data_IF_047580822804
#
_entry.id   IF_047580822804
#
_cell.length_a   1.000
_cell.length_b   1.000
_cell.length_c   1.000
_cell.angle_alpha   90.00
_cell.angle_beta   90.00
_cell.angle_gamma   90.00
#
_symmetry.space_group_name_H-M   'P 1'
#
loop_
_entity.id
_entity.type
_entity.pdbx_description
1 polymer ?
#
# COMPACT_ATOMS: atom_id res chain seq x y z
N UNK A 1 -4.29 23.48 -5.50
CA UNK A 1 -3.97 21.87 -5.99
C UNK A 1 -4.37 21.11 -5.66
N UNK A 2 -5.12 19.88 -5.41
CA UNK A 2 -5.36 18.49 -4.97
C UNK A 2 -4.22 17.84 -4.68
N UNK A 3 -3.88 17.28 -3.39
CA UNK A 3 -2.94 16.35 -2.94
C UNK A 3 -2.64 15.43 -3.66
N UNK A 4 -1.52 15.05 -4.72
CA UNK A 4 -1.62 14.19 -5.74
C UNK A 4 -1.85 12.70 -5.11
N UNK A 5 -0.88 12.79 -3.79
CA UNK A 5 -0.56 11.36 -3.00
C UNK A 5 -2.12 11.15 -2.69
N UNK A 6 -2.77 12.16 -1.91
CA UNK A 6 -4.24 11.62 -1.03
C UNK A 6 -5.10 11.41 -2.31
N UNK A 7 -4.86 12.06 -3.57
CA UNK A 7 -6.09 11.32 -4.44
C UNK A 7 -5.65 9.89 -4.53
N UNK A 8 -4.15 9.32 -5.04
CA UNK A 8 -3.92 8.12 -5.27
C UNK A 8 -4.40 7.37 -4.49
N UNK A 9 -3.78 7.78 -2.87
CA UNK A 9 -4.51 6.78 -1.48
C UNK A 9 -5.51 6.58 -1.57
N UNK A 10 -6.62 7.66 -2.05
CA UNK A 10 -7.74 7.45 -1.58
C UNK A 10 -8.78 6.09 -2.99
N UNK A 11 -7.78 6.44 -3.97
CA UNK A 11 -8.59 5.75 -5.41
C UNK A 11 -7.95 4.20 -5.07
N UNK A 12 -7.10 4.24 -4.75
CA UNK A 12 -6.21 2.57 -4.36
C UNK A 12 -7.10 2.17 -3.09
N UNK A 13 -7.16 2.54 -2.15
CA UNK A 13 -7.79 2.44 -0.99
C UNK A 13 -9.59 1.85 -1.06
N UNK A 14 -10.00 2.93 -1.89
CA UNK A 14 -11.88 2.38 -2.19
C UNK A 14 -11.69 0.77 -3.14
N UNK A 15 -10.49 1.34 -4.02
CA UNK A 15 -10.37 -0.15 -4.69
C UNK A 15 -9.93 -1.76 -3.92
N UNK A 16 -9.18 -1.14 -3.05
CA UNK A 16 -8.28 -2.55 -2.03
C UNK A 16 -8.51 -2.34 -0.63
N UNK A 17 -9.01 -1.89 0.23
CA UNK A 17 -9.57 -1.27 1.29
C UNK A 17 -7.90 -1.16 1.94
N UNK A 18 -6.66 -1.27 1.26
CA UNK A 18 -5.38 -1.29 1.92
C UNK A 18 -4.60 0.24 1.30
N UNK A 19 -4.11 0.84 2.42
CA UNK A 19 -3.26 1.79 1.94
C UNK A 19 -2.53 2.11 1.25
N UNK A 20 -1.78 2.65 0.01
CA UNK A 20 -1.03 2.50 -0.23
C UNK A 20 0.01 3.30 -0.28
N UNK A 21 0.91 2.99 -0.33
CA UNK A 21 2.63 4.05 -0.31
C UNK A 21 2.63 4.62 -1.25
N UNK A 22 2.94 6.33 -1.27
CA UNK A 22 3.34 7.13 -2.49
C UNK A 22 4.70 6.76 -2.97
N UNK A 23 5.32 6.80 -1.56
CA UNK A 23 7.21 6.20 -2.19
C UNK A 23 7.15 4.50 -1.32
N UNK A 24 6.40 3.75 -2.03
CA UNK A 24 6.99 2.35 -1.75
C UNK A 24 8.54 2.00 -1.36
N UNK A 25 9.79 2.93 -1.60
CA UNK A 25 10.89 2.93 -1.64
C UNK A 25 10.93 3.34 0.10
N UNK A 26 10.41 4.18 0.40
CA UNK A 26 10.82 4.91 2.04
C UNK A 26 9.18 5.15 2.77
N UNK A 27 9.26 5.00 3.79
CA UNK A 27 8.56 5.95 4.78
C UNK A 27 9.29 6.53 5.93
N UNK A 28 8.88 7.93 5.95
CA UNK A 28 9.14 8.63 7.16
C UNK A 28 8.68 8.04 8.58
N UNK A 29 10.13 8.13 9.35
CA UNK A 29 10.06 8.13 10.80
C UNK A 29 9.81 9.72 11.32
N UNK A 30 8.90 10.08 12.35
CA UNK A 30 8.87 11.22 13.39
C UNK A 30 10.09 11.23 13.68
N UNK A 31 11.27 10.39 14.09
CA UNK A 31 12.27 10.79 14.93
C UNK A 31 13.14 11.50 14.13
N UNK A 32 13.75 12.59 14.08
CA UNK A 32 14.37 13.19 13.73
C UNK A 32 15.63 12.73 14.04
N UNK A 33 16.78 11.87 13.75
CA UNK A 33 18.03 11.55 15.05
C UNK A 33 19.13 12.40 14.45
N UNK A 34 19.27 13.14 15.08
CA UNK A 34 20.59 14.37 15.28
C UNK A 34 21.77 13.61 15.27
N UNK A 35 22.06 12.72 15.14
CA UNK A 35 23.62 12.10 15.47
C UNK A 35 23.96 11.51 13.53
N UNK A 36 23.01 11.02 12.68
CA UNK A 36 22.91 10.50 11.94
C UNK A 36 22.47 11.70 10.73
N UNK A 37 22.19 12.56 10.76
CA UNK A 37 21.81 13.81 9.54
C UNK A 37 20.64 12.73 8.54
N UNK A 38 20.14 11.79 8.87
CA UNK A 38 19.43 11.61 8.03
C UNK A 38 17.87 10.72 8.77
N UNK A 39 17.37 11.11 8.00
CA UNK A 39 15.77 10.36 8.24
C UNK A 39 16.08 8.91 7.54
N UNK A 40 16.04 8.12 8.51
CA UNK A 40 16.06 6.66 8.51
C UNK A 40 14.76 6.52 7.98
N UNK A 41 14.94 5.42 6.71
CA UNK A 41 13.75 5.29 5.72
C UNK A 41 13.51 3.82 6.35
N UNK A 42 12.21 3.82 7.35
CA UNK A 42 11.64 2.86 7.84
C UNK A 42 10.90 1.78 7.04
N UNK A 43 10.85 1.27 6.30
CA UNK A 43 9.85 0.66 5.74
C UNK A 43 8.51 0.68 6.96
N UNK A 44 7.22 -0.09 6.15
CA UNK A 44 6.23 0.13 6.76
C UNK A 44 5.92 -1.45 7.09
N UNK A 45 5.85 -2.32 8.56
CA UNK A 45 6.23 -3.48 8.90
C UNK A 45 4.85 -3.73 9.67
N UNK A 46 4.21 -5.05 9.39
CA UNK A 46 3.34 -5.73 10.42
C UNK A 46 3.96 -5.12 11.64
N UNK A 47 2.39 -5.13 12.35
CA UNK A 47 2.33 -4.47 14.01
C UNK A 47 2.77 -2.99 14.32
N UNK A 48 3.20 -2.34 13.08
CA UNK A 48 3.40 -1.09 13.20
C UNK A 48 2.08 -0.33 13.54
N UNK A 49 2.40 0.55 15.05
CA UNK A 49 1.66 1.42 14.83
C UNK A 49 1.57 2.32 15.47
N UNK A 50 0.88 3.41 15.43
CA UNK A 50 0.60 5.11 14.99
C UNK A 50 -0.60 5.41 14.92
N UNK A 51 -0.34 6.67 14.67
CA UNK A 51 -1.40 8.13 14.45
C UNK A 51 -1.63 8.06 12.94
N UNK A 52 -3.03 8.38 12.36
CA UNK A 52 -2.98 8.79 11.12
C UNK A 52 -3.44 10.67 11.25
N UNK A 53 -2.69 10.89 10.72
CA UNK A 53 -2.67 12.87 10.64
C UNK A 53 -3.97 13.08 10.15
N UNK A 54 -4.47 14.29 10.64
CA UNK A 54 -5.80 14.90 10.56
C UNK A 54 -5.65 15.84 9.64
N UNK A 55 -4.59 16.36 9.64
CA UNK A 55 -4.37 17.91 8.80
C UNK A 55 -4.33 18.98 9.60
N UNK A 56 -4.54 19.19 10.49
CA UNK A 56 -4.41 20.65 11.90
C UNK A 56 -3.46 21.47 11.75
N UNK A 57 -4.10 22.71 10.74
CA UNK A 57 -2.93 24.00 10.92
C UNK A 57 -2.94 24.36 12.17
N UNK A 58 -1.45 23.50 12.43
CA UNK A 58 -0.96 24.11 13.68
C UNK A 58 -0.50 26.17 13.21
N UNK A 59 -0.68 26.72 13.98
CA UNK A 59 -0.39 28.33 13.77
C UNK A 59 0.67 28.38 13.40
N UNK A 60 1.97 27.63 14.41
CA UNK A 60 3.06 28.05 14.44
C UNK A 60 4.34 27.21 13.54
N UNK A 61 3.61 26.40 12.38
CA UNK A 61 5.07 26.07 11.57
C UNK A 61 4.22 26.19 10.15
N UNK A 62 3.82 27.23 9.71
CA UNK A 62 4.20 27.74 8.67
C UNK A 62 4.73 27.10 7.27
N UNK A 63 5.67 26.86 7.50
CA UNK A 63 6.46 25.45 6.89
C UNK A 63 6.14 23.96 6.19
N UNK A 64 5.07 23.50 7.58
CA UNK A 64 4.51 21.87 7.40
C UNK A 64 3.45 22.22 7.24
N UNK A 65 3.48 22.28 5.88
CA UNK A 65 1.94 21.80 5.01
C UNK A 65 1.65 20.23 5.60
N UNK A 66 0.98 20.23 6.70
CA UNK A 66 1.03 18.86 7.52
C UNK A 66 -0.31 17.92 6.67
N UNK A 67 0.72 16.74 5.78
CA UNK A 67 -0.44 15.93 4.76
C UNK A 67 -1.21 15.10 5.20
N UNK A 68 -2.85 15.50 5.43
CA UNK A 68 -3.86 14.78 5.95
C UNK A 68 -3.43 13.79 5.30
N UNK A 69 -3.70 12.76 6.22
CA UNK A 69 -4.34 11.28 5.70
C UNK A 69 -2.55 10.11 6.33
N UNK A 70 -1.75 10.64 6.20
CA UNK A 70 -0.55 9.88 6.34
C UNK A 70 -0.58 9.22 7.52
N UNK A 71 -0.14 8.28 7.76
CA UNK A 71 0.36 6.83 8.82
C UNK A 71 1.60 7.62 9.17
N UNK A 72 1.84 7.76 10.35
CA UNK A 72 2.77 8.13 11.43
C UNK A 72 3.36 7.28 12.38
N UNK A 73 4.27 6.15 12.25
CA UNK A 73 4.43 5.07 12.93
C UNK A 73 5.09 5.83 14.39
N UNK A 74 4.73 5.26 15.40
CA UNK A 74 4.75 5.44 16.84
C UNK A 74 5.93 4.27 17.31
N UNK A 75 5.56 3.27 16.99
CA UNK A 75 6.02 1.87 17.40
C UNK A 75 5.55 0.43 16.65
N UNK A 76 6.02 -0.46 16.62
CA UNK A 76 5.56 -1.40 16.84
C UNK A 76 5.52 -2.74 18.05
N UNK A 77 4.41 -3.29 17.53
CA UNK A 77 3.50 -4.21 18.87
C UNK A 77 4.65 -5.27 18.83
N UNK A 78 5.43 -6.01 18.47
CA UNK A 78 6.25 -7.09 18.44
C UNK A 78 7.31 -6.64 18.81
N UNK A 79 8.07 -5.76 18.43
CA UNK A 79 9.53 -4.98 18.93
C UNK A 79 9.14 -4.41 20.39
N UNK A 80 7.84 -4.22 20.45
CA UNK A 80 8.48 -3.62 21.97
C UNK A 80 7.46 -4.12 22.66
N UNK A 81 7.55 -5.05 22.18
CA UNK A 81 6.55 -6.77 23.75
C UNK A 81 5.50 -6.56 23.76
N UNK A 82 4.44 -5.68 23.62
CA UNK A 82 3.38 -5.93 23.79
C UNK A 82 2.48 -6.81 23.37
N UNK A 83 2.58 -7.07 22.00
CA UNK A 83 2.23 -8.97 21.18
C UNK A 83 2.42 -10.01 22.18
N UNK A 84 3.82 -9.95 23.37
CA UNK A 84 4.18 -11.15 23.88
C UNK A 84 2.95 -10.79 25.11
N UNK A 85 2.97 -9.58 25.44
CA UNK A 85 1.97 -9.69 26.99
C UNK A 85 0.17 -10.13 26.22
N UNK A 86 0.03 -10.07 25.07
CA UNK A 86 -1.35 -10.08 24.54
C UNK A 86 -1.39 -11.40 23.93
N UNK A 87 -0.02 -11.61 23.89
CA UNK A 87 -0.09 -13.06 23.11
C UNK A 87 -0.67 -13.22 21.62
N UNK A 88 -0.40 -12.47 21.26
CA UNK A 88 -0.70 -12.02 19.41
C UNK A 88 0.35 -12.80 19.26
N UNK A 89 -0.06 -13.54 17.85
CA UNK A 89 0.80 -14.08 17.29
C UNK A 89 1.79 -14.00 16.26
N UNK A 90 3.01 -14.26 16.19
CA UNK A 90 4.05 -13.88 14.88
C UNK A 90 2.88 -13.21 13.90
N UNK A 91 3.68 -12.47 13.06
CA UNK A 91 3.33 -12.31 11.44
C UNK A 91 3.87 -13.88 10.62
N UNK A 92 2.27 -13.97 9.88
CA UNK A 92 2.57 -14.91 8.63
C UNK A 92 2.77 -14.60 7.44
N UNK A 93 3.83 -15.21 6.69
CA UNK A 93 4.02 -14.79 5.55
C UNK A 93 3.18 -15.80 4.43
N UNK A 94 2.18 -15.08 3.44
CA UNK A 94 1.76 -15.50 2.48
C UNK A 94 2.38 -15.42 1.07
N UNK A 95 2.22 -16.31 0.29
CA UNK A 95 2.47 -16.13 -1.38
C UNK A 95 4.40 -16.51 -1.52
N UNK A 96 5.40 -16.35 -0.36
CA UNK A 96 6.32 -16.58 -0.38
C UNK A 96 7.18 -17.85 -1.36
N UNK A 97 6.13 -18.76 -1.79
CA UNK A 97 6.45 -20.19 -3.01
C UNK A 97 5.78 -19.81 -4.06
N UNK A 98 5.50 -18.49 -4.23
CA UNK A 98 5.07 -18.30 -5.80
C UNK A 98 6.41 -17.41 -6.49
N UNK A 99 7.12 -18.03 -6.71
CA UNK A 99 8.28 -17.40 -7.84
C UNK A 99 8.08 -16.34 -8.48
N UNK A 100 6.97 -16.36 -9.11
CA UNK A 100 6.31 -15.65 -10.30
C UNK A 100 4.54 -15.48 -10.15
N UNK A 101 4.53 -14.17 -10.04
CA UNK A 101 3.30 -13.11 -10.10
C UNK A 101 3.29 -12.28 -10.38
N UNK A 102 2.05 -11.47 -10.66
CA UNK A 102 1.84 -10.13 -10.54
C UNK A 102 0.41 -9.76 -9.91
N UNK A 103 0.44 -9.10 -8.85
CA UNK A 103 -1.03 -8.10 -8.44
C UNK A 103 -1.11 -6.80 -8.96
N UNK A 104 -2.12 -6.54 -9.52
CA UNK A 104 -3.29 -5.23 -10.27
C UNK A 104 -3.99 -5.14 -9.08
N UNK A 105 -3.82 -3.68 -8.79
CA UNK A 105 -4.72 -2.77 -8.16
C UNK A 105 -4.71 -1.64 -8.62
N UNK A 106 -6.40 -1.38 -9.30
CA UNK A 106 -7.01 -0.43 -10.04
C UNK A 106 -8.30 0.34 -9.98
N UNK A 107 -8.21 1.74 -9.66
CA UNK A 107 -9.27 2.42 -8.97
C UNK A 107 -10.49 1.75 -9.80
N UNK A 108 -11.28 1.88 -9.11
CA UNK A 108 -13.21 1.54 -9.28
C UNK A 108 -13.85 2.24 -10.94
N UNK A 109 -12.77 3.10 -11.16
CA UNK A 109 -13.51 3.91 -12.56
C UNK A 109 -12.75 3.30 -13.46
N UNK A 110 -12.00 2.41 -13.93
CA UNK A 110 -11.75 1.68 -14.40
C UNK A 110 -11.77 0.38 -15.30
N UNK A 111 -11.60 0.26 -16.28
CA UNK A 111 -12.23 -1.05 -17.16
C UNK A 111 -11.39 -1.52 -17.80
N UNK A 112 -10.55 -3.28 -17.88
CA UNK A 112 -9.53 -3.41 -18.31
C UNK A 112 -9.87 -3.44 -19.71
N UNK A 113 -9.04 -3.39 -20.62
CA UNK A 113 -9.39 -3.25 -22.14
C UNK A 113 -8.13 -4.37 -23.20
N UNK A 114 -7.67 -4.41 -23.74
CA UNK A 114 -7.48 -5.17 -24.87
C UNK A 114 -5.48 -4.57 -25.16
N UNK A 115 -4.92 -5.13 -24.90
CA UNK A 115 -3.70 -4.43 -24.73
C UNK A 115 -3.49 -3.90 -26.41
N UNK A 116 -3.60 -4.61 -27.02
CA UNK A 116 -3.78 -4.34 -28.47
C UNK A 116 -4.66 -3.30 -29.15
N UNK A 117 -5.64 -3.07 -28.47
CA UNK A 117 -6.77 -1.81 -28.37
C UNK A 117 -5.87 -0.21 -28.23
N UNK A 118 -5.30 -0.98 -26.63
CA UNK A 118 -4.74 0.18 -26.07
C UNK A 118 -3.82 0.65 -26.63
N UNK A 119 -2.78 0.28 -27.20
CA UNK A 119 -1.24 1.01 -27.55
C UNK A 119 -1.48 1.51 -29.20
N UNK A 120 -2.65 1.10 -30.00
CA UNK A 120 -3.08 1.48 -31.26
C UNK A 120 -1.27 1.61 -32.24
N UNK A 121 -0.74 0.60 -31.69
CA UNK A 121 0.76 0.56 -33.02
C UNK A 121 2.02 1.39 -32.34
N UNK A 122 1.40 2.47 -30.93
CA UNK A 122 2.17 3.56 -30.79
C UNK A 122 3.31 2.91 -29.85
N UNK A 123 3.38 1.79 -29.35
CA UNK A 123 4.97 1.72 -28.52
C UNK A 123 5.06 0.12 -28.63
N UNK A 124 6.37 -0.57 -29.38
CA UNK A 124 6.84 -1.70 -29.84
C UNK A 124 7.38 -2.39 -28.44
N UNK A 125 7.70 -1.75 -27.29
CA UNK A 125 8.00 -1.95 -26.61
C UNK A 125 7.04 -2.68 -25.66
N UNK A 126 5.76 -2.29 -25.61
CA UNK A 126 4.81 -3.19 -24.41
C UNK A 126 4.64 -4.87 -25.47
N UNK A 127 4.97 -4.59 -26.85
CA UNK A 127 4.21 -6.29 -27.02
C UNK A 127 5.03 -6.84 -26.43
N UNK A 128 6.50 -6.82 -26.76
CA UNK A 128 7.40 -7.68 -25.81
C UNK A 128 7.68 -7.78 -24.25
N UNK A 129 6.54 -7.36 -23.53
CA UNK A 129 6.39 -7.37 -21.84
C UNK A 129 6.10 -8.66 -21.39
N UNK A 130 6.92 -8.92 -20.79
CA UNK A 130 6.25 -10.30 -19.67
C UNK A 130 4.94 -10.25 -19.04
N UNK A 131 5.00 -9.51 -18.18
CA UNK A 131 3.70 -8.53 -17.86
C UNK A 131 3.26 -6.88 -18.45
N UNK A 132 1.94 -7.37 -18.56
CA UNK A 132 1.23 -6.14 -19.12
C UNK A 132 -0.56 -6.37 -19.29
N UNK A 133 -1.19 -5.02 -18.45
CA UNK A 133 -1.88 -4.40 -18.95
C UNK A 133 -2.82 -3.01 -19.16
N UNK A 134 -3.48 -3.46 -19.79
CA UNK A 134 -4.25 -1.89 -20.27
C UNK A 134 -5.54 -2.03 -19.88
N UNK A 135 -6.19 -0.25 -19.29
CA UNK A 135 -7.06 0.08 -18.62
C UNK A 135 -7.58 1.52 -19.24
N UNK A 136 -9.00 1.27 -19.06
CA UNK A 136 -9.73 2.58 -19.60
C UNK A 136 -9.95 3.31 -18.60
N UNK A 137 -9.94 4.57 -18.35
CA UNK A 137 -10.73 5.41 -16.96
C UNK A 137 -11.91 6.00 -17.08
N UNK A 138 -13.05 5.47 -17.02
CA UNK A 138 -14.58 6.14 -17.69
C UNK A 138 -14.74 7.61 -16.89
N UNK A 139 -14.11 7.98 -15.74
CA UNK A 139 -14.01 9.57 -15.06
C UNK A 139 -13.72 9.70 -14.52
N UNK A 140 -13.26 10.83 -13.90
CA UNK A 140 -12.08 11.87 -13.42
C UNK A 140 -10.47 11.22 -13.00
N UNK A 141 -9.98 11.38 -12.28
CA UNK A 141 -8.63 10.72 -12.26
C UNK A 141 -8.48 9.15 -12.30
N UNK A 142 -7.87 8.47 -12.46
CA UNK A 142 -7.73 7.20 -12.48
C UNK A 142 -6.43 6.89 -12.07
N UNK A 143 -6.06 5.61 -10.95
CA UNK A 143 -5.12 4.96 -10.46
C UNK A 143 -4.71 3.52 -10.51
N UNK A 144 -3.59 3.32 -10.62
CA UNK A 144 -3.04 1.64 -10.48
C UNK A 144 -1.59 1.39 -9.99
N UNK A 145 -1.90 0.42 -8.99
CA UNK A 145 -0.59 -0.39 -8.58
C UNK A 145 -0.74 -1.32 -8.91
N UNK A 146 0.42 -1.68 -9.67
CA UNK A 146 1.65 -3.30 -10.35
C UNK A 146 2.14 -3.74 -9.43
N UNK A 147 2.29 -4.92 -9.01
CA UNK A 147 3.55 -5.52 -8.15
C UNK A 147 3.77 -6.57 -8.14
N UNK A 148 4.87 -7.09 -9.12
CA UNK A 148 5.45 -7.93 -9.43
C UNK A 148 6.32 -9.18 -8.42
N UNK A 149 6.20 -10.11 -8.18
CA UNK A 149 6.39 -11.07 -6.87
C UNK A 149 5.72 -10.86 -5.64
N UNK A 150 4.89 -10.36 -5.53
CA UNK A 150 4.29 -9.75 -4.61
C UNK A 150 4.23 -11.13 -3.24
N UNK A 151 4.38 -10.53 -2.17
CA UNK A 151 3.89 -11.21 -0.73
C UNK A 151 3.21 -10.52 -0.11
N UNK A 152 2.88 -11.25 0.76
CA UNK A 152 2.21 -10.60 1.75
C UNK A 152 2.17 -11.16 3.01
N UNK A 153 2.73 -10.24 4.01
CA UNK A 153 3.00 -10.98 5.70
C UNK A 153 1.62 -10.20 6.55
N UNK A 154 0.96 -10.74 7.34
CA UNK A 154 -0.12 -10.63 7.99
C UNK A 154 -0.06 -11.15 9.22
N UNK A 155 -0.83 -10.96 9.95
CA UNK A 155 -1.36 -11.32 11.79
C UNK A 155 -2.53 -12.33 11.11
N UNK A 156 -2.67 -13.70 11.54
CA UNK A 156 -3.08 -14.69 11.64
C UNK A 156 -3.24 -15.28 12.75
N UNK A 157 -4.69 -15.95 13.44
CA UNK A 157 -6.13 -15.08 12.61
C UNK A 157 -5.91 -13.58 13.00
N UNK A 158 -6.78 -12.72 12.15
CA UNK A 158 -6.68 -11.34 12.38
C UNK A 158 -7.87 -10.87 13.58
N UNK A 159 -8.31 -11.90 14.35
CA UNK A 159 -9.01 -11.71 15.38
C UNK A 159 -8.28 -11.06 16.53
N UNK A 160 -6.32 -11.41 16.55
CA UNK A 160 -5.91 -11.92 17.56
C UNK A 160 -5.63 -9.70 17.90
N UNK A 161 -5.22 -9.19 17.46
CA UNK A 161 -5.35 -7.77 17.56
C UNK A 161 -6.16 -7.44 18.35
N UNK A 162 -7.26 -8.11 18.89
CA UNK A 162 -8.55 -6.96 19.67
C UNK A 162 -7.96 -7.39 20.81
N UNK A 163 -6.82 -7.89 21.47
CA UNK A 163 -6.58 -8.03 22.73
C UNK A 163 -5.84 -6.91 22.74
N UNK A 164 -5.36 -6.53 22.36
CA UNK A 164 -4.93 -4.99 22.57
C UNK A 164 -6.06 -3.85 23.07
N UNK A 165 -7.17 -4.30 22.63
CA UNK A 165 -8.36 -3.33 23.07
C UNK A 165 -8.04 -2.79 24.77
N UNK A 166 -7.71 -4.28 25.43
CA UNK A 166 -7.69 -4.04 26.63
C UNK A 166 -6.50 -3.18 27.23
N UNK A 167 -5.56 -2.65 26.30
CA UNK A 167 -4.16 -1.86 26.21
C UNK A 167 -4.33 -0.54 26.45
N UNK A 168 -4.59 0.15 27.36
CA UNK A 168 -4.91 1.80 27.62
C UNK A 168 -3.92 2.67 26.76
N UNK A 169 -2.86 1.86 26.68
CA UNK A 169 -1.63 2.56 26.11
C UNK A 169 -2.09 2.96 24.42
N UNK A 170 -2.87 1.65 24.11
CA UNK A 170 -2.90 1.53 22.61
C UNK A 170 -4.32 2.18 22.05
N UNK A 171 -4.68 3.16 22.78
CA UNK A 171 -6.19 3.72 22.37
C UNK A 171 -5.57 4.38 21.59
N UNK A 172 -6.69 4.70 20.69
CA UNK A 172 -6.48 5.48 19.38
C UNK A 172 -5.31 5.47 18.06
N UNK A 173 -4.77 4.65 18.36
CA UNK A 173 -3.47 3.97 17.77
C UNK A 173 -4.53 3.42 16.51
N UNK A 174 -3.78 3.70 15.48
CA UNK A 174 -4.24 2.10 14.07
C UNK A 174 -2.90 1.62 14.24
N UNK A 175 -3.19 0.57 13.73
CA UNK A 175 -2.05 -1.12 13.41
C UNK A 175 -1.65 -1.48 11.89
N UNK A 176 -0.58 -1.41 12.08
CA UNK A 176 -0.10 -2.20 10.58
C UNK A 176 -0.70 -3.89 10.71
N UNK A 177 -1.92 -4.52 10.49
CA UNK A 177 -2.19 -5.66 10.44
C UNK A 177 -1.71 -6.34 9.45
N UNK A 178 -1.26 -5.81 8.22
CA UNK A 178 -1.25 -6.48 6.90
C UNK A 178 0.03 -5.85 5.75
N UNK A 179 1.24 -6.37 5.54
CA UNK A 179 2.24 -4.97 4.52
C UNK A 179 2.07 -6.46 3.21
N UNK A 180 1.74 -5.97 1.96
CA UNK A 180 2.68 -6.13 0.96
C UNK A 180 4.03 -5.90 0.54
N UNK A 181 4.86 -6.97 0.21
CA UNK A 181 5.76 -7.03 -0.18
C UNK A 181 6.03 -7.45 -1.46
N UNK A 182 7.27 -6.44 -2.63
CA UNK A 182 7.62 -7.19 -3.79
C UNK A 182 8.99 -6.53 -4.10
N UNK A 183 9.32 -7.38 -5.40
CA UNK A 183 10.57 -6.98 -6.27
C UNK A 183 10.30 -6.23 -7.00
N UNK A 184 9.44 -5.51 -7.38
CA UNK A 184 9.39 -4.31 -8.54
C UNK A 184 7.60 -4.22 -8.14
N UNK A 185 7.44 -2.72 -8.86
CA UNK A 185 6.29 -2.12 -8.55
C UNK A 185 6.12 -1.04 -9.78
N UNK A 186 5.37 -0.83 -10.53
CA UNK A 186 4.74 0.44 -11.06
C UNK A 186 3.66 0.98 -10.54
N UNK A 187 3.55 2.43 -10.17
CA UNK A 187 2.28 3.36 -9.63
C UNK A 187 2.11 4.43 -10.62
N UNK A 188 0.65 4.46 -10.90
CA UNK A 188 0.23 6.02 -11.48
C UNK A 188 -0.49 6.26 -11.23
N UNK A 189 -0.79 7.73 -11.22
CA UNK A 189 -2.14 8.54 -11.18
C UNK A 189 -2.24 9.52 -12.53
N UNK A 190 -3.11 8.98 -12.94
CA UNK A 190 -3.61 9.74 -14.45
C UNK A 190 -3.94 11.42 -13.89
N UNK A 191 -3.35 11.91 -14.82
CA UNK A 191 -3.38 13.17 -14.65
C UNK A 191 -5.26 14.00 -15.22
N UNK A 192 -6.28 12.90 -16.31
CA UNK A 192 -7.45 13.43 -16.21
C UNK A 192 -8.41 11.84 -16.48
N UNK A 193 -9.34 12.20 -16.29
CA UNK A 193 -9.95 10.74 -17.06
C UNK A 193 -10.53 10.62 -18.49
N UNK A 194 -10.91 9.66 -18.91
CA UNK A 194 -11.14 8.96 -20.41
C UNK A 194 -9.77 8.67 -21.05
N UNK A 195 -8.78 8.37 -20.29
CA UNK A 195 -7.43 8.12 -21.03
C UNK A 195 -7.34 6.61 -20.67
N UNK A 196 -6.74 5.86 -21.96
CA UNK A 196 -6.87 4.55 -21.93
C UNK A 196 -5.19 4.37 -21.47
N UNK A 197 -4.75 3.71 -20.23
CA UNK A 197 -3.78 3.43 -20.51
C UNK A 197 -2.85 2.01 -20.52
N UNK A 198 -1.73 1.75 -20.92
CA UNK A 198 -1.00 0.69 -20.56
C UNK A 198 -0.10 0.32 -20.39
N UNK A 199 0.43 -0.54 -19.37
CA UNK A 199 1.40 -0.46 -18.66
C UNK A 199 2.05 -1.66 -18.45
N UNK A 200 3.42 -2.08 -18.40
CA UNK A 200 3.81 -3.33 -18.82
C UNK A 200 5.38 -3.46 -18.41
N UNK A 201 6.12 -4.38 -17.61
CA UNK A 201 7.26 -4.83 -17.52
C UNK A 201 8.45 -5.56 -18.87
N UNK A 202 8.95 -4.81 -19.60
CA UNK A 202 10.01 -5.08 -20.44
C UNK A 202 11.21 -5.95 -19.72
N UNK A 203 11.70 -6.63 -20.26
CA UNK A 203 13.02 -7.22 -19.65
C UNK A 203 13.67 -7.80 -20.71
N UNK A 204 14.77 -7.18 -20.29
CA UNK A 204 16.12 -7.23 -21.53
C UNK A 204 16.50 -8.31 -21.63
N UNK A 205 16.61 -9.64 -22.57
CA UNK A 205 17.19 -10.37 -22.68
C UNK A 205 18.75 -10.69 -22.29
N UNK A 206 19.62 -11.35 -21.46
CA UNK A 206 20.48 -11.36 -21.31
C UNK A 206 21.81 -11.31 -22.26
N UNK A 207 22.50 -10.64 -22.30
CA UNK A 207 23.30 -10.37 -23.78
C UNK A 207 24.34 -12.17 -23.69
N UNK A 208 24.16 -12.96 -24.47
CA UNK A 208 24.92 -14.09 -24.47
C UNK A 208 26.67 -13.75 -24.40
N UNK A 209 27.34 -14.13 -23.69
CA UNK A 209 28.87 -14.26 -23.19
C UNK A 209 28.76 -13.92 -22.19
N UNK A 210 28.34 -13.17 -21.53
CA UNK A 210 28.89 -12.61 -19.77
C UNK A 210 27.93 -13.26 -18.98
N UNK A 211 28.90 -13.97 -18.24
CA UNK A 211 28.14 -14.99 -17.24
C UNK A 211 27.51 -13.82 -15.78
N UNK A 212 26.69 -13.99 -15.26
CA UNK A 212 25.56 -12.79 -14.50
C UNK A 212 25.40 -11.60 -14.81
N UNK A 213 24.42 -11.41 -16.10
CA UNK A 213 24.28 -9.82 -16.03
C UNK A 213 22.86 -10.11 -15.72
N UNK A 214 22.26 -10.32 -14.71
CA UNK A 214 20.94 -9.74 -14.16
C UNK A 214 20.30 -9.37 -15.26
N UNK A 215 18.57 -9.82 -15.60
CA UNK A 215 18.16 -9.07 -16.56
C UNK A 215 17.50 -8.17 -15.80
N UNK A 216 17.93 -7.04 -17.03
CA UNK A 216 17.68 -5.14 -16.72
C UNK A 216 15.99 -5.07 -16.66
N UNK A 217 14.82 -5.47 -15.72
CA UNK A 217 13.65 -4.86 -16.21
C UNK A 217 13.36 -3.54 -16.24
N UNK A 218 12.43 -2.96 -17.20
CA UNK A 218 11.69 -1.93 -17.21
C UNK A 218 10.60 -1.64 -16.92
N UNK A 219 9.52 -0.71 -16.25
CA UNK A 219 8.65 -0.38 -16.62
C UNK A 219 8.09 0.15 -17.91
N UNK A 220 7.43 0.07 -18.76
CA UNK A 220 7.11 0.90 -20.20
C UNK A 220 5.33 1.12 -20.11
N UNK A 221 5.34 2.34 -20.43
CA UNK A 221 3.69 3.16 -20.57
C UNK A 221 3.46 3.37 -21.64
N UNK A 222 2.38 3.55 -22.00
CA UNK A 222 1.69 4.27 -23.27
C UNK A 222 1.32 5.94 -23.48
N UNK A 223 1.33 6.30 -21.71
CA UNK A 223 0.85 7.49 -21.34
C UNK A 223 2.61 8.67 -21.06
N UNK A 224 2.31 9.54 -21.31
CA UNK A 224 3.70 10.51 -21.00
C UNK A 224 2.98 11.51 -20.14
N UNK A 225 1.76 11.87 -19.42
CA UNK A 225 1.04 12.32 -18.41
C UNK A 225 1.06 11.54 -17.13
N UNK A 226 0.61 12.48 -15.94
CA UNK A 226 0.18 12.04 -15.13
C UNK A 226 1.46 11.45 -13.89
N UNK A 227 1.25 11.51 -12.75
CA UNK A 227 2.37 10.60 -12.28
C UNK A 227 2.68 9.54 -12.01
N UNK A 228 3.59 9.19 -12.30
CA UNK A 228 4.49 7.85 -12.43
C UNK A 228 5.44 7.18 -11.75
N UNK A 229 5.40 6.36 -10.76
CA UNK A 229 6.93 5.73 -10.73
C UNK A 229 6.62 4.46 -10.51
N UNK A 230 7.89 4.04 -10.96
CA UNK A 230 8.39 2.27 -11.05
C UNK A 230 9.35 2.34 -10.59
N UNK A 231 9.79 0.81 -10.25
CA UNK A 231 11.01 0.77 -9.61
C UNK A 231 11.28 -0.85 -9.56
N UNK A 232 12.71 -1.43 -9.85
CA UNK A 232 12.39 -2.74 -10.24
C UNK A 232 13.81 -2.98 -9.47
N UNK A 233 14.19 -4.23 -8.78
CA UNK A 233 14.94 -5.33 -7.51
C UNK A 233 15.71 -6.05 -8.75
N UNK A 234 17.11 -5.33 -8.83
CA UNK A 234 17.72 -6.31 -9.89
C UNK A 234 18.42 -7.18 -9.39
N UNK A 235 17.92 -7.64 -8.04
CA UNK A 235 18.45 -8.74 -7.28
C UNK A 235 17.36 -9.75 -6.69
N UNK A 236 16.08 -9.71 -7.77
CA UNK A 236 14.77 -10.14 -7.12
C UNK A 236 14.09 -10.31 -5.66
N UNK A 237 15.05 -9.50 -4.71
CA UNK A 237 14.71 -9.31 -3.92
C UNK A 237 13.40 -8.14 -3.36
N UNK A 238 12.15 -9.44 -2.44
CA UNK A 238 11.25 -8.15 -2.11
C UNK A 238 11.60 -6.87 -1.43
N UNK A 239 11.49 -6.40 -1.38
CA UNK A 239 11.97 -4.82 -1.13
C UNK A 239 11.48 -3.24 -0.56
N UNK A 240 10.15 -3.32 -1.58
CA UNK A 240 9.46 -2.48 -1.81
C UNK A 240 7.73 -2.79 -1.40
N UNK A 241 7.65 -2.00 -0.23
CA UNK A 241 6.25 -2.25 0.38
C UNK A 241 5.21 -0.97 0.00
N UNK A 242 4.46 -1.40 -1.48
CA UNK A 242 3.75 -0.50 -1.61
C UNK A 242 2.31 -0.35 -1.39
N UNK A 243 1.61 -1.31 -0.31
CA UNK A 243 0.60 -1.59 -0.14
C UNK A 243 0.03 -1.99 1.48
N UNK A 244 0.05 -1.50 2.14
CA UNK A 244 -0.28 -2.10 3.67
C UNK A 244 -1.94 -1.75 4.22
N UNK A 245 -2.13 -3.07 5.29
CA UNK A 245 -3.71 -3.06 5.69
C UNK A 245 -3.32 -2.06 7.21
N UNK A 246 -4.16 -1.18 7.47
CA UNK A 246 -4.68 -0.26 8.72
C UNK A 246 -5.76 -1.08 9.44
N UNK A 247 -5.45 -1.43 10.76
CA UNK A 247 -7.23 -1.49 11.34
C UNK A 247 -7.16 -0.67 12.60
N UNK A 248 -8.25 0.00 13.04
CA UNK A 248 -8.27 0.58 14.21
C UNK A 248 -8.37 0.28 15.74
N UNK A 249 -8.35 0.44 16.59
CA UNK A 249 -8.16 -0.08 18.18
C UNK A 249 -9.13 1.16 18.53
N UNK A 250 -10.58 1.31 18.14
CA UNK A 250 -11.28 1.70 18.58
C UNK A 250 -12.59 1.31 19.17
N UNK A 251 -13.07 1.80 20.88
CA UNK A 251 -13.96 1.22 21.03
C UNK A 251 -15.57 1.33 20.54
N UNK A 252 -15.79 1.05 19.75
CA UNK A 252 -16.86 1.35 18.63
C UNK A 252 -17.33 -0.64 18.30
N UNK A 253 -15.93 -1.36 18.47
CA UNK A 253 -15.62 -2.43 18.22
C UNK A 253 -16.45 -3.32 18.61
N UNK A 254 -17.45 -2.79 20.47
CA UNK A 254 -17.95 -3.76 21.52
C UNK A 254 -19.31 -3.85 21.28
N UNK A 255 -20.09 -3.81 20.38
CA UNK A 255 -21.30 -3.53 20.21
C UNK A 255 -22.11 -4.52 19.31
N UNK A 256 -21.49 -5.28 18.82
CA UNK A 256 -22.14 -6.55 18.22
C UNK A 256 -22.26 -7.47 19.01
N UNK A 257 -23.13 -7.56 20.05
CA UNK A 257 -23.50 -8.48 21.02
C UNK A 257 -24.35 -9.83 20.10
N UNK A 258 -23.71 -10.95 19.77
CA UNK A 258 -24.06 -12.04 20.01
C UNK A 258 -23.69 -12.74 20.90
N UNK A 259 -24.27 -13.09 22.04
CA UNK A 259 -24.25 -14.50 22.96
C UNK A 259 -24.24 -15.53 21.61
N UNK A 260 -23.32 -16.21 21.20
CA UNK A 260 -23.20 -17.38 20.87
C UNK A 260 -21.96 -18.35 21.57
N UNK A 261 -21.97 -19.35 21.69
CA UNK A 261 -21.57 -20.09 22.82
C UNK A 261 -20.29 -20.30 22.25
N UNK A 262 -19.65 -20.55 23.59
CA UNK A 262 -18.32 -20.93 23.76
C UNK A 262 -17.53 -21.71 22.86
N UNK A 263 -17.26 -22.21 21.80
CA UNK A 263 -16.91 -23.42 21.13
C UNK A 263 -16.64 -22.22 19.69
N UNK A 264 -16.41 -21.39 19.13
CA UNK A 264 -16.06 -20.50 18.16
C UNK A 264 -14.91 -19.98 18.28
N UNK A 265 -13.82 -19.73 18.68
CA UNK A 265 -12.58 -18.71 19.31
C UNK A 265 -11.60 -18.26 18.23
N UNK A 266 -12.90 -17.78 17.03
CA UNK A 266 -12.22 -16.69 16.09
C UNK A 266 -12.93 -15.27 16.49
N UNK A 267 -12.42 -14.94 17.02
CA UNK A 267 -12.61 -13.73 17.33
C UNK A 267 -12.71 -12.52 16.28
N UNK A 268 -13.88 -11.83 15.63
CA UNK A 268 -13.79 -11.45 14.90
C UNK A 268 -12.59 -10.16 14.20
N UNK A 269 -12.13 -9.80 12.77
CA UNK A 269 -10.99 -8.72 12.77
C UNK A 269 -11.73 -7.46 13.57
N UNK A 270 -10.56 -6.63 13.76
CA UNK A 270 -10.51 -5.09 14.09
C UNK A 270 -11.12 -4.52 12.66
N UNK A 271 -12.40 -3.50 12.53
CA UNK A 271 -12.35 -2.93 12.14
C UNK A 271 -11.18 -2.51 10.76
N UNK A 272 -11.46 -1.93 9.68
CA UNK A 272 -10.12 -1.07 8.92
C UNK A 272 -10.49 0.57 9.54
N UNK A 273 -8.85 0.65 9.27
CA UNK A 273 -8.88 2.30 10.06
C UNK A 273 -9.04 2.68 8.41
N UNK A 274 -10.36 3.98 8.42
CA UNK A 274 -10.58 4.71 6.92
C UNK A 274 -9.61 5.59 6.83
N UNK A 275 -9.32 5.66 5.84
CA UNK A 275 -8.74 7.41 5.41
C UNK A 275 -9.52 8.63 5.97
N UNK A 276 -8.84 9.56 6.67
CA UNK A 276 -9.95 11.07 7.65
C UNK A 276 -10.65 11.59 6.16
N UNK A 277 -10.53 11.55 5.19
CA UNK A 277 -11.22 12.33 4.04
C UNK A 277 -12.24 11.57 3.55
N UNK A 278 -12.59 10.33 3.97
CA UNK A 278 -14.12 10.03 4.17
C UNK A 278 -15.03 9.29 4.54
N UNK A 279 -14.76 9.48 5.91
CA UNK A 279 -15.55 9.96 6.99
C UNK A 279 -16.04 11.55 6.90
N UNK A 280 -15.86 12.14 6.26
CA UNK A 280 -16.32 13.62 5.85
C UNK A 280 -17.10 13.61 4.95
N UNK A 281 -17.70 13.11 3.65
CA UNK A 281 -18.38 12.49 2.75
C UNK A 281 -19.95 12.23 3.04
N UNK A 282 -20.06 10.81 4.01
CA UNK A 282 -21.24 10.71 4.41
C UNK A 282 -21.79 11.59 5.69
N UNK A 283 -21.25 13.03 5.80
CA UNK A 283 -22.04 13.74 7.07
C UNK A 283 -23.19 14.80 5.87
N UNK A 284 -22.73 14.58 4.38
CA UNK A 284 -23.02 16.07 3.71
C UNK A 284 -23.65 15.70 2.43
N UNK A 285 -24.12 14.58 2.36
CA UNK A 285 -24.96 13.89 1.27
C UNK A 285 -26.31 13.24 2.51
#
# INVERSE_FOLDING_TARGET
MRDSERTYVDLIFRASKKYASWDPEVRYSLFFDSATNFFDKIPVKVGDYGRITQGRRQLLFFWRRQQKGVFLKEGNIFEDGKAGEHKIPRPVEHGHEASEGETWVVSENAEQVDVSAAVGGVTPALAQCKIKGAFKFSSGRGAMLVMENDTMAAVDPPGALRRLLEDPSMRDFVIVSEVHSCSSYARLLTAQGGTTVALGLSVEPPVSGVASASANGTWVRNISTGNFRAQVNKNGHRKFYPLFRLVSLTEKATSTGLRGSEDDDVSPPLPEAEPPWLAKQEKNG
#
